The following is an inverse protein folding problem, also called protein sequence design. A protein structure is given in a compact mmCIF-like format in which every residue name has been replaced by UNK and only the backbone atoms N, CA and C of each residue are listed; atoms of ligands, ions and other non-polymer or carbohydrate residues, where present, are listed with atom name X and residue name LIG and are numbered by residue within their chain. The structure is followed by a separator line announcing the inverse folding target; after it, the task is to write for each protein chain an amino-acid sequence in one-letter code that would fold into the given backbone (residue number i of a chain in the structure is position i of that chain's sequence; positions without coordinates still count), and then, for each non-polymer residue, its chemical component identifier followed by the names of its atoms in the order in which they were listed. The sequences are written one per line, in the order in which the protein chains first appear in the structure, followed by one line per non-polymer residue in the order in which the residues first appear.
data_IF_751903435804
#
_entry.id   IF_751903435804
#
_cell.length_a   1.000
_cell.length_b   1.000
_cell.length_c   1.000
_cell.angle_alpha   90.00
_cell.angle_beta   90.00
_cell.angle_gamma   90.00
#
_symmetry.space_group_name_H-M   'P 1'
#
loop_
_entity.id
_entity.type
_entity.pdbx_description
1 polymer ?
#
# COMPACT_ATOMS: atom_id res chain seq x y z
N UNK A 1 -28.62 -55.51 -71.71
CA UNK A 1 -28.97 -54.88 -70.18
C UNK A 1 -29.00 -55.70 -68.88
N UNK A 2 -28.06 -55.32 -68.05
CA UNK A 2 -27.03 -56.11 -67.01
C UNK A 2 -26.25 -57.04 -67.12
N UNK A 3 -25.38 -57.07 -65.77
CA UNK A 3 -23.57 -57.49 -66.23
C UNK A 3 -23.72 -58.86 -65.40
N UNK A 4 -22.19 -59.24 -64.93
CA UNK A 4 -21.76 -60.59 -64.68
C UNK A 4 -22.01 -61.05 -63.11
N UNK A 5 -21.97 -62.07 -62.99
CA UNK A 5 -20.63 -62.55 -61.09
C UNK A 5 -20.98 -64.22 -61.49
N UNK A 6 -19.48 -64.75 -61.11
CA UNK A 6 -19.55 -66.05 -60.82
C UNK A 6 -19.29 -66.30 -58.97
N UNK A 7 -18.74 -67.15 -58.67
CA UNK A 7 -19.04 -68.69 -58.55
C UNK A 7 -18.86 -69.27 -56.93
N UNK A 8 -19.00 -70.47 -56.60
CA UNK A 8 -18.72 -71.11 -55.54
C UNK A 8 -18.29 -72.96 -55.69
N UNK A 9 -17.21 -73.45 -55.70
CA UNK A 9 -17.07 -74.57 -55.96
C UNK A 9 -15.97 -75.57 -54.05
N UNK A 10 -15.82 -76.49 -53.87
CA UNK A 10 -15.13 -76.65 -52.89
C UNK A 10 -13.83 -78.02 -53.22
N UNK A 11 -13.17 -78.21 -52.34
CA UNK A 11 -12.40 -79.21 -51.41
C UNK A 11 -10.82 -79.58 -52.18
N UNK A 12 -9.99 -79.41 -51.04
CA UNK A 12 -9.14 -80.63 -50.16
C UNK A 12 -7.70 -81.25 -51.38
N UNK A 13 -6.40 -81.52 -50.77
CA UNK A 13 -6.37 -81.91 -49.47
C UNK A 13 -4.79 -81.46 -48.72
N UNK A 14 -4.36 -81.34 -47.50
CA UNK A 14 -4.02 -80.70 -46.08
C UNK A 14 -2.69 -81.08 -45.50
N UNK A 15 -2.01 -82.24 -45.93
CA UNK A 15 -1.39 -82.95 -44.90
C UNK A 15 0.01 -82.88 -45.12
N UNK A 16 0.83 -82.74 -46.12
CA UNK A 16 2.64 -83.24 -46.01
C UNK A 16 3.38 -81.91 -45.98
N UNK A 17 2.66 -80.56 -45.50
CA UNK A 17 3.72 -79.21 -45.86
C UNK A 17 4.61 -79.21 -44.43
N UNK A 18 4.62 -79.55 -42.85
CA UNK A 18 4.79 -79.35 -41.75
C UNK A 18 5.86 -79.67 -41.46
N UNK A 19 7.47 -80.38 -41.97
CA UNK A 19 8.19 -80.69 -42.22
C UNK A 19 9.47 -80.17 -42.29
N UNK A 20 9.26 -79.25 -43.22
CA UNK A 20 10.39 -78.07 -43.80
C UNK A 20 10.42 -76.98 -42.82
N UNK A 21 9.69 -76.25 -42.64
CA UNK A 21 10.22 -75.33 -41.64
C UNK A 21 10.66 -75.00 -40.48
N UNK A 22 11.10 -76.06 -40.10
CA UNK A 22 11.46 -76.08 -38.87
C UNK A 22 12.97 -75.97 -38.50
N UNK A 23 13.77 -75.89 -39.48
CA UNK A 23 15.53 -75.53 -39.13
C UNK A 23 15.92 -74.74 -39.62
N UNK A 24 15.46 -73.49 -40.22
CA UNK A 24 15.48 -72.47 -40.45
C UNK A 24 16.10 -71.03 -39.74
N UNK A 25 14.93 -71.39 -38.56
CA UNK A 25 14.76 -70.36 -37.59
C UNK A 25 15.98 -70.68 -36.70
N UNK A 26 16.93 -71.49 -36.47
CA UNK A 26 17.83 -70.97 -35.17
C UNK A 26 19.30 -70.21 -35.83
N UNK A 27 19.31 -70.40 -36.84
CA UNK A 27 20.56 -69.68 -37.39
C UNK A 27 20.40 -67.60 -37.53
N UNK A 28 19.16 -67.52 -38.10
CA UNK A 28 19.09 -66.10 -37.88
C UNK A 28 18.95 -65.52 -36.09
N UNK A 29 18.09 -66.38 -35.40
CA UNK A 29 18.44 -65.44 -33.89
C UNK A 29 20.13 -65.40 -32.93
N UNK A 30 20.86 -66.17 -33.57
CA UNK A 30 22.34 -65.89 -33.33
C UNK A 30 23.14 -64.88 -33.86
N UNK A 31 22.44 -64.23 -35.36
CA UNK A 31 23.63 -63.48 -35.76
C UNK A 31 23.07 -62.39 -35.47
N UNK A 32 21.35 -62.43 -35.21
CA UNK A 32 21.13 -61.07 -34.66
C UNK A 32 21.51 -60.25 -33.10
N UNK A 33 22.25 -61.39 -32.10
CA UNK A 33 22.21 -60.95 -31.32
C UNK A 33 23.82 -60.04 -31.18
N UNK A 34 24.81 -60.74 -32.07
CA UNK A 34 25.77 -59.79 -32.36
C UNK A 34 26.50 -58.69 -33.00
N UNK A 35 25.44 -58.46 -33.74
CA UNK A 35 25.28 -57.20 -34.37
C UNK A 35 24.59 -56.06 -33.58
N UNK A 36 23.72 -56.58 -32.76
CA UNK A 36 23.07 -55.52 -31.92
C UNK A 36 24.34 -55.07 -30.72
N UNK A 37 25.08 -56.06 -30.08
CA UNK A 37 26.23 -55.88 -29.19
C UNK A 37 27.08 -54.65 -29.40
N UNK A 38 27.23 -54.79 -31.27
CA UNK A 38 28.27 -54.00 -31.52
C UNK A 38 28.21 -52.40 -31.49
N UNK A 39 27.18 -52.33 -31.76
CA UNK A 39 26.09 -51.31 -31.70
C UNK A 39 25.71 -50.01 -30.32
N UNK A 40 26.19 -50.74 -29.16
CA UNK A 40 26.36 -50.16 -28.12
C UNK A 40 26.98 -49.86 -27.83
N UNK A 41 28.26 -50.45 -28.17
CA UNK A 41 29.27 -49.82 -27.55
C UNK A 41 30.79 -48.33 -28.42
N UNK A 42 29.86 -48.27 -29.70
CA UNK A 42 30.49 -47.05 -30.33
C UNK A 42 29.73 -45.50 -29.96
N UNK A 43 29.17 -46.03 -28.71
CA UNK A 43 28.55 -44.42 -28.85
C UNK A 43 28.88 -43.81 -27.47
N UNK A 44 30.31 -43.72 -27.13
CA UNK A 44 31.00 -43.46 -25.89
C UNK A 44 31.71 -42.15 -26.17
N UNK A 45 31.68 -41.38 -27.43
CA UNK A 45 32.39 -40.55 -27.88
C UNK A 45 32.27 -39.38 -28.58
N UNK A 46 30.92 -38.75 -28.26
CA UNK A 46 30.48 -37.69 -28.78
C UNK A 46 29.45 -37.70 -27.93
N UNK A 47 29.40 -36.49 -27.10
CA UNK A 47 28.66 -35.91 -25.98
C UNK A 47 29.15 -35.21 -25.10
N UNK A 48 30.35 -34.29 -25.21
CA UNK A 48 30.39 -33.17 -24.19
C UNK A 48 29.46 -31.82 -24.55
N UNK A 49 27.97 -31.95 -24.03
CA UNK A 49 27.33 -30.69 -24.63
C UNK A 49 27.55 -29.91 -23.48
N UNK A 50 28.16 -28.61 -23.32
CA UNK A 50 28.79 -27.95 -22.63
C UNK A 50 27.04 -27.86 -21.47
N UNK A 51 27.26 -27.45 -20.47
CA UNK A 51 25.40 -27.17 -19.86
C UNK A 51 25.78 -25.90 -20.02
N UNK A 52 23.87 -26.02 -20.30
CA UNK A 52 23.37 -24.48 -20.36
C UNK A 52 23.79 -23.34 -19.51
N UNK A 53 24.32 -22.29 -20.05
CA UNK A 53 24.48 -21.33 -18.60
C UNK A 53 23.46 -21.30 -17.67
N UNK A 54 23.83 -21.59 -16.58
CA UNK A 54 22.14 -21.82 -15.21
C UNK A 54 22.26 -19.81 -15.41
N UNK A 55 21.10 -19.97 -15.91
CA UNK A 55 21.02 -18.39 -15.59
C UNK A 55 20.54 -18.14 -14.10
N UNK A 56 20.98 -17.30 -14.16
CA UNK A 56 21.06 -16.67 -12.40
C UNK A 56 19.50 -15.96 -11.97
N UNK A 57 18.99 -16.50 -11.25
CA UNK A 57 17.33 -15.94 -11.07
C UNK A 57 17.70 -14.10 -10.89
N UNK A 58 16.65 -14.05 -12.09
CA UNK A 58 16.95 -12.29 -11.98
C UNK A 58 16.23 -12.24 -10.74
N UNK A 59 16.83 -11.28 -10.04
CA UNK A 59 16.64 -10.81 -8.76
C UNK A 59 15.60 -9.91 -9.22
N UNK A 60 14.53 -9.97 -9.11
CA UNK A 60 13.15 -8.81 -8.97
C UNK A 60 13.83 -7.77 -8.79
N UNK A 61 13.90 -6.64 -8.91
CA UNK A 61 14.33 -5.36 -8.64
C UNK A 61 13.54 -4.73 -7.57
N UNK A 62 14.68 -4.50 -6.31
CA UNK A 62 13.75 -4.26 -4.73
C UNK A 62 12.30 -3.48 -5.15
N UNK A 63 10.87 -4.25 -4.42
CA UNK A 63 9.80 -3.01 -4.39
C UNK A 63 10.22 -1.62 -3.74
N UNK A 64 10.30 -0.96 -4.55
CA UNK A 64 10.71 0.43 -3.66
C UNK A 64 9.34 1.09 -3.62
N UNK A 65 9.23 1.37 -2.62
CA UNK A 65 7.57 1.45 -2.29
C UNK A 65 8.10 3.35 -1.78
N UNK A 66 7.57 3.98 -2.97
CA UNK A 66 8.23 5.46 -2.68
C UNK A 66 6.91 5.98 -1.58
N UNK A 67 7.55 6.43 -0.45
CA UNK A 67 6.37 7.30 0.50
C UNK A 67 5.77 8.73 -0.55
N UNK A 68 4.38 9.01 0.11
CA UNK A 68 4.21 10.27 -1.01
C UNK A 68 5.10 11.40 -0.26
N UNK A 69 5.35 12.20 -1.22
CA UNK A 69 6.49 13.53 -0.08
C UNK A 69 5.21 14.29 0.08
N UNK A 70 5.42 14.84 1.68
CA UNK A 70 4.49 15.44 2.88
C UNK A 70 4.66 17.01 2.48
N UNK A 71 4.16 17.95 2.43
CA UNK A 71 5.02 19.21 2.29
C UNK A 71 4.14 19.78 3.40
N UNK A 72 5.19 20.29 4.25
CA UNK A 72 4.68 21.23 5.70
C UNK A 72 5.17 22.40 5.59
N UNK A 73 4.38 23.26 6.21
CA UNK A 73 4.53 24.77 6.63
C UNK A 73 5.04 24.81 8.17
N UNK A 74 5.89 24.05 9.03
CA UNK A 74 6.35 23.97 9.86
C UNK A 74 7.27 25.11 10.51
N UNK A 75 8.04 25.80 9.47
CA UNK A 75 8.68 26.87 9.55
C UNK A 75 8.73 27.93 8.62
N UNK A 76 7.27 28.49 8.46
CA UNK A 76 6.56 29.34 7.82
C UNK A 76 6.72 29.23 6.10
N UNK A 77 7.93 28.62 5.51
CA UNK A 77 7.92 28.07 4.69
C UNK A 77 7.50 26.95 3.86
N UNK A 78 6.88 26.29 2.51
CA UNK A 78 6.29 25.18 2.37
C UNK A 78 7.74 23.73 2.24
N UNK A 79 7.86 23.48 2.92
CA UNK A 79 9.15 22.07 2.93
C UNK A 79 8.37 20.73 2.97
N UNK A 80 9.69 19.78 2.40
CA UNK A 80 9.14 18.43 2.52
C UNK A 80 9.60 18.11 4.29
N UNK A 81 8.96 17.32 4.89
CA UNK A 81 9.27 16.45 6.48
C UNK A 81 10.18 16.39 6.53
N UNK A 82 10.79 15.49 5.54
CA UNK A 82 12.08 14.44 5.74
C UNK A 82 13.60 15.89 5.39
N UNK A 83 13.43 16.84 5.01
CA UNK A 83 14.53 17.59 5.45
C UNK A 83 14.71 18.62 6.29
N UNK A 84 13.05 19.00 7.27
CA UNK A 84 12.96 19.78 8.54
C UNK A 84 14.36 19.27 9.53
N UNK A 85 15.13 20.13 10.23
CA UNK A 85 15.92 19.57 10.80
C UNK A 85 14.94 19.85 13.14
N UNK A 86 13.07 19.52 12.37
CA UNK A 86 12.76 19.36 13.60
C UNK A 86 11.63 18.14 13.88
N UNK A 87 10.97 17.89 15.11
CA UNK A 87 9.98 16.64 15.01
C UNK A 87 8.92 17.15 14.71
N UNK A 88 8.20 17.25 13.31
CA UNK A 88 7.05 17.68 12.77
C UNK A 88 6.47 15.83 12.79
N UNK A 89 5.39 15.93 13.26
CA UNK A 89 3.92 15.21 12.86
C UNK A 89 2.89 15.78 12.16
N UNK A 90 2.98 15.27 10.88
CA UNK A 90 1.66 15.59 10.13
C UNK A 90 0.44 14.40 9.60
N UNK A 91 -0.93 15.06 10.70
CA UNK A 91 -2.42 14.93 10.17
C UNK A 91 -2.73 15.12 8.86
N UNK A 92 -2.54 14.12 7.21
CA UNK A 92 -3.00 15.43 5.97
C UNK A 92 -4.87 15.07 6.43
N UNK A 93 -5.54 15.98 5.59
CA UNK A 93 -7.31 16.29 5.74
C UNK A 93 -7.62 14.99 5.45
N UNK A 94 -6.83 13.78 4.03
CA UNK A 94 -7.38 12.50 4.19
C UNK A 94 -8.24 12.23 5.55
N UNK A 95 -6.64 11.70 6.25
CA UNK A 95 -6.70 10.94 7.80
C UNK A 95 -7.35 12.13 8.52
N UNK A 96 -7.66 13.00 8.56
CA UNK A 96 -8.66 13.41 9.37
C UNK A 96 -10.14 13.20 9.25
N UNK A 97 -10.15 13.05 7.72
CA UNK A 97 -11.59 12.91 7.26
C UNK A 97 -12.13 11.94 7.29
N UNK A 98 -11.36 10.84 7.61
CA UNK A 98 -11.19 9.16 7.49
C UNK A 98 -11.48 8.77 8.96
N UNK A 99 -10.68 9.51 10.28
CA UNK A 99 -10.09 9.26 11.51
C UNK A 99 -11.82 9.86 12.04
N UNK A 100 -12.89 10.71 11.64
CA UNK A 100 -13.69 11.62 12.09
C UNK A 100 -12.98 12.24 13.18
N UNK A 101 -11.56 12.93 12.84
CA UNK A 101 -11.50 13.87 13.59
C UNK A 101 -12.06 15.03 13.67
N UNK A 102 -12.65 15.63 14.80
CA UNK A 102 -13.63 17.07 14.96
C UNK A 102 -12.77 17.97 15.52
N UNK A 103 -11.94 17.72 16.83
CA UNK A 103 -10.97 18.69 17.71
C UNK A 103 -9.93 18.68 17.44
N UNK A 104 -8.87 19.42 17.38
CA UNK A 104 -7.69 19.80 17.58
C UNK A 104 -6.73 18.29 18.45
N UNK A 105 -7.39 18.58 19.88
CA UNK A 105 -6.95 17.56 20.42
C UNK A 105 -6.83 16.04 20.21
N UNK A 106 -8.06 15.45 19.26
CA UNK A 106 -8.05 14.35 18.53
C UNK A 106 -6.92 13.94 17.38
N UNK A 107 -6.17 14.92 17.04
CA UNK A 107 -4.91 14.90 16.47
C UNK A 107 -3.28 14.51 16.90
N UNK A 108 -4.01 14.75 18.45
CA UNK A 108 -2.74 13.61 19.09
C UNK A 108 -2.45 12.71 19.11
N UNK A 109 -3.56 11.77 18.74
CA UNK A 109 -3.62 10.21 19.09
C UNK A 109 -2.68 10.05 17.49
N UNK A 110 -1.79 10.63 17.10
CA UNK A 110 -1.31 10.16 15.58
C UNK A 110 0.34 10.63 15.95
N UNK A 111 0.49 11.66 17.44
CA UNK A 111 1.92 12.03 17.12
C UNK A 111 2.18 11.91 18.69
N UNK A 112 3.55 10.97 18.60
CA UNK A 112 4.09 10.29 19.55
C UNK A 112 4.13 11.63 20.93
N UNK A 113 4.23 11.29 22.17
CA UNK A 113 4.77 12.40 23.46
C UNK A 113 3.83 13.93 23.17
N UNK A 114 2.72 13.47 22.56
CA UNK A 114 2.23 14.56 22.16
C UNK A 114 0.61 14.64 23.37
N UNK A 115 -0.12 15.09 24.59
CA UNK A 115 -1.16 15.04 25.02
C UNK A 115 -2.37 16.14 25.17
N UNK A 116 -3.28 16.36 25.09
CA UNK A 116 -4.13 17.37 25.78
C UNK A 116 -4.75 17.07 27.02
N UNK A 117 -4.92 17.94 27.87
CA UNK A 117 -5.15 18.61 28.91
C UNK A 117 -6.46 18.57 28.92
N UNK A 118 -8.00 17.93 29.50
CA UNK A 118 -9.09 18.76 29.56
C UNK A 118 -9.37 18.79 30.63
N UNK A 119 -9.73 20.28 30.58
CA UNK A 119 -10.59 20.59 32.21
C UNK A 119 -12.59 20.77 31.93
N UNK A 120 -12.68 19.80 32.35
CA UNK A 120 -14.14 19.35 32.68
C UNK A 120 -15.58 20.34 32.10
N UNK A 121 -14.80 21.88 32.63
CA UNK A 121 -16.12 22.52 32.49
C UNK A 121 -16.26 23.80 31.20
N UNK A 122 -14.78 23.56 30.53
CA UNK A 122 -14.68 24.92 29.81
C UNK A 122 -14.61 24.40 28.44
N UNK A 123 -14.73 23.29 28.05
CA UNK A 123 -13.87 22.89 27.02
C UNK A 123 -12.13 23.56 26.76
N UNK A 124 -11.54 23.37 27.80
CA UNK A 124 -10.38 23.93 27.71
C UNK A 124 -9.61 22.98 27.62
N UNK A 125 -8.72 23.24 26.77
CA UNK A 125 -7.97 21.67 26.23
C UNK A 125 -6.86 22.34 25.70
N UNK A 126 -5.59 21.71 26.88
CA UNK A 126 -4.31 22.45 26.65
C UNK A 126 -3.03 21.33 25.80
N UNK A 127 -2.36 21.70 24.87
CA UNK A 127 -1.46 20.64 24.54
C UNK A 127 -0.51 20.87 25.48
N UNK A 128 0.27 19.43 25.58
CA UNK A 128 1.53 19.12 25.67
C UNK A 128 2.43 18.37 24.98
N UNK A 129 3.60 18.86 24.66
CA UNK A 129 4.73 17.92 24.38
C UNK A 129 5.72 17.77 24.82
N UNK A 130 6.35 16.41 24.56
CA UNK A 130 7.09 15.67 25.35
C UNK A 130 7.57 16.05 26.92
N UNK A 131 5.98 16.20 27.65
CA UNK A 131 5.84 16.99 29.26
C UNK A 131 5.88 18.08 29.12
N UNK A 132 6.20 18.99 28.32
CA UNK A 132 6.31 20.70 28.56
C UNK A 132 4.63 20.90 28.48
N UNK A 133 4.06 21.37 29.14
CA UNK A 133 2.45 21.41 28.97
C UNK A 133 2.01 23.05 29.42
N UNK A 134 1.22 23.61 29.07
CA UNK A 134 0.45 24.89 28.81
C UNK A 134 -0.28 24.88 29.76
N UNK A 135 0.08 26.40 30.62
CA UNK A 135 -1.07 26.58 31.45
C UNK A 135 -2.54 27.39 30.50
N UNK A 136 -3.68 27.34 31.04
CA UNK A 136 -4.90 28.32 30.13
C UNK A 136 -4.45 29.23 30.11
N UNK A 137 -3.96 30.26 31.42
CA UNK A 137 -3.05 31.65 31.12
C UNK A 137 -1.82 31.97 30.64
N UNK A 138 -1.34 30.82 30.86
CA UNK A 138 0.22 31.38 29.84
C UNK A 138 0.40 29.54 28.95
N UNK A 139 0.33 29.54 27.65
CA UNK A 139 0.35 28.40 27.11
C UNK A 139 1.85 28.24 26.26
N UNK A 140 2.31 26.91 26.62
CA UNK A 140 3.79 26.77 26.49
C UNK A 140 4.02 26.50 25.28
N UNK A 141 2.57 26.05 24.20
CA UNK A 141 1.87 25.30 23.29
C UNK A 141 1.19 26.01 22.18
N UNK A 142 1.58 26.98 21.56
CA UNK A 142 0.64 27.96 20.76
C UNK A 142 -0.07 27.06 19.51
N UNK A 143 -1.69 27.37 18.92
CA UNK A 143 -1.55 26.84 17.97
C UNK A 143 -2.28 27.78 17.06
N UNK A 144 -2.08 27.99 15.85
CA UNK A 144 -1.88 28.93 14.42
C UNK A 144 -3.05 28.25 13.78
N UNK A 145 -3.69 28.90 13.29
CA UNK A 145 -4.61 28.63 12.31
C UNK A 145 -4.12 29.64 10.64
N UNK A 146 -3.84 28.82 9.46
CA UNK A 146 -3.33 29.67 8.80
C UNK A 146 -2.50 31.25 8.61
N UNK A 147 -1.50 30.52 9.73
CA UNK A 147 -0.28 31.87 10.05
C UNK A 147 -0.66 32.43 11.66
N UNK A 148 -1.86 32.26 11.93
CA UNK A 148 -2.27 33.58 12.75
C UNK A 148 -2.72 32.66 14.14
N UNK A 149 -1.64 33.25 14.91
CA UNK A 149 -1.64 32.74 16.52
C UNK A 149 -3.10 32.57 17.21
N UNK A 150 -3.41 31.41 17.91
CA UNK A 150 -4.80 31.56 18.84
C UNK A 150 -4.41 31.58 20.19
N UNK A 151 -4.38 32.68 20.45
CA UNK A 151 -3.99 33.10 21.74
C UNK A 151 -4.88 33.06 23.26
N UNK A 152 -5.97 32.11 22.73
CA UNK A 152 -7.28 32.12 23.82
C UNK A 152 -6.43 30.19 24.48
N UNK A 153 -7.40 30.06 25.41
CA UNK A 153 -7.04 28.85 26.25
C UNK A 153 -7.96 27.58 25.54
N UNK A 154 -8.74 28.05 24.56
CA UNK A 154 -9.46 26.93 24.41
C UNK A 154 -9.17 26.95 22.82
N UNK A 155 -8.04 27.52 22.48
CA UNK A 155 -7.66 27.14 20.93
C UNK A 155 -7.70 26.00 20.62
N UNK A 156 -7.60 24.74 21.44
CA UNK A 156 -7.54 23.69 21.02
C UNK A 156 -8.26 22.47 20.92
N UNK A 157 -9.36 23.22 21.51
CA UNK A 157 -10.95 22.53 21.35
C UNK A 157 -11.48 23.80 19.90
N UNK A 158 -10.87 24.22 18.81
CA UNK A 158 -11.47 24.61 17.76
C UNK A 158 -11.94 23.38 16.88
N UNK A 159 -13.20 23.46 16.58
CA UNK A 159 -13.69 22.65 15.71
C UNK A 159 -13.30 22.89 14.31
N UNK A 160 -12.68 21.36 13.58
CA UNK A 160 -12.33 21.50 12.28
C UNK A 160 -13.03 21.06 11.24
N UNK A 161 -13.65 22.48 10.67
CA UNK A 161 -14.56 22.76 9.30
C UNK A 161 -13.26 22.96 8.42
N UNK A 162 -13.50 21.86 7.20
CA UNK A 162 -12.43 21.99 6.18
C UNK A 162 -11.09 22.26 6.06
N UNK A 163 -10.32 21.10 6.82
CA UNK A 163 -8.49 21.13 7.46
C UNK A 163 -8.07 20.52 6.28
N UNK A 164 -6.92 21.17 5.50
CA UNK A 164 -6.50 20.58 4.58
C UNK A 164 -5.33 19.47 5.38
N UNK A 165 -4.55 20.48 6.47
CA UNK A 165 -3.68 19.23 7.48
C UNK A 165 -3.52 20.12 8.34
N UNK A 166 -2.84 19.33 9.48
CA UNK A 166 -2.74 19.36 10.89
C UNK A 166 -1.38 19.05 11.11
N UNK A 167 -0.39 20.09 11.51
CA UNK A 167 1.17 19.66 11.87
C UNK A 167 1.50 19.89 13.55
N UNK A 168 1.84 19.14 14.26
CA UNK A 168 2.48 18.68 15.41
C UNK A 168 3.70 19.28 15.34
N UNK A 169 4.37 20.51 15.50
CA UNK A 169 5.87 20.67 15.42
C UNK A 169 6.12 20.79 17.07
N UNK A 170 7.06 19.83 17.21
CA UNK A 170 7.42 19.19 19.06
C UNK A 170 8.75 20.12 19.05
N UNK A 171 9.09 20.94 20.02
CA UNK A 171 10.65 21.69 20.37
C UNK A 171 10.23 23.21 20.39
N UNK A 172 11.34 24.06 20.59
CA UNK A 172 11.64 25.18 20.73
C UNK A 172 11.22 26.04 19.31
N UNK A 173 10.49 26.43 19.33
CA UNK A 173 9.68 27.33 17.91
C UNK A 173 9.55 28.89 17.92
N UNK A 174 10.38 29.46 19.30
CA UNK A 174 10.06 31.20 19.51
C UNK A 174 10.43 31.80 18.56
N UNK A 175 11.93 31.52 17.96
CA UNK A 175 12.56 32.16 16.99
C UNK A 175 11.81 32.79 15.73
N UNK A 176 10.79 31.71 15.56
CA UNK A 176 9.77 31.72 14.19
C UNK A 176 8.62 32.79 14.29
N UNK A 177 8.11 31.79 15.57
CA UNK A 177 6.70 31.80 16.06
C UNK A 177 6.52 32.82 17.21
N UNK A 178 7.75 33.09 17.63
CA UNK A 178 7.48 34.03 19.01
C UNK A 178 7.08 33.53 20.06
N UNK A 179 6.22 34.10 21.31
CA UNK A 179 5.79 34.00 22.32
C UNK A 179 5.09 32.45 22.43
N UNK A 180 5.51 31.68 23.05
CA UNK A 180 4.30 30.43 23.86
C UNK A 180 4.47 29.56 22.98
N UNK A 181 5.63 29.16 22.35
CA UNK A 181 5.81 28.23 21.78
C UNK A 181 7.44 27.44 21.90
N UNK A 182 7.54 26.99 23.72
CA UNK A 182 8.80 26.89 24.22
C UNK A 182 8.52 25.23 24.23
N UNK A 183 7.29 24.53 23.98
CA UNK A 183 7.36 23.25 23.80
C UNK A 183 7.15 22.77 22.30
N UNK A 184 6.62 23.92 21.39
CA UNK A 184 6.78 23.52 20.07
C UNK A 184 4.91 24.59 19.58
N UNK A 185 4.91 24.06 18.85
CA UNK A 185 3.18 24.80 18.31
C UNK A 185 2.86 23.64 17.39
N UNK A 186 1.46 23.95 17.11
CA UNK A 186 0.16 23.31 16.75
C UNK A 186 0.16 24.08 15.44
N UNK A 187 -0.16 23.79 13.98
CA UNK A 187 -0.16 24.82 12.76
C UNK A 187 -1.20 24.01 12.17
N UNK A 188 -2.50 24.51 11.72
CA UNK A 188 -3.46 24.50 11.40
C UNK A 188 -3.62 25.25 9.60
N UNK A 189 -4.12 24.33 8.86
CA UNK A 189 -3.45 24.46 7.30
C UNK A 189 -5.34 24.60 6.71
N UNK A 190 -6.37 25.54 6.81
CA UNK A 190 -7.31 25.43 6.12
C UNK A 190 -7.69 24.72 4.80
N UNK A 191 -7.97 24.20 4.29
CA UNK A 191 -8.15 24.17 2.71
C UNK A 191 -8.30 25.28 1.71
N UNK A 192 -7.83 25.62 1.10
CA UNK A 192 -8.01 26.42 0.11
C UNK A 192 -9.17 26.56 -1.36
N UNK A 193 -10.22 27.79 -1.28
CA UNK A 193 -11.16 27.48 -2.33
C UNK A 193 -10.05 27.03 -3.47
N UNK A 194 -10.93 26.18 -4.54
CA UNK A 194 -10.59 25.42 -5.91
C UNK A 194 -11.19 27.12 -7.02
N UNK A 195 -10.75 27.53 -8.16
CA UNK A 195 -10.70 28.10 -8.86
C UNK A 195 -11.13 27.50 -10.02
N UNK A 196 -10.96 26.17 -9.80
CA UNK A 196 -11.55 25.44 -11.87
C UNK A 196 -12.87 24.59 -11.32
N UNK A 197 -13.46 24.60 -10.37
CA UNK A 197 -14.81 23.90 -9.64
C UNK A 197 -15.46 24.38 -8.25
N UNK A 198 -16.52 23.88 -8.54
CA UNK A 198 -17.48 24.22 -6.83
C UNK A 198 -16.93 23.14 -6.30
N UNK A 199 -17.11 22.97 -5.18
CA UNK A 199 -16.66 22.08 -3.78
C UNK A 199 -17.47 22.49 -2.82
N UNK A 200 -18.16 21.43 -2.62
CA UNK A 200 -19.10 21.73 -1.06
C UNK A 200 -19.43 20.49 -0.42
N UNK A 201 -19.71 20.56 0.62
CA UNK A 201 -19.70 18.82 1.71
C UNK A 201 -20.95 19.82 2.28
N UNK A 202 -22.04 19.06 2.59
CA UNK A 202 -22.68 19.00 4.16
C UNK A 202 -22.17 17.59 4.86
N UNK A 203 -22.20 18.03 6.56
CA UNK A 203 -21.97 16.53 7.32
C UNK A 203 -23.16 16.88 7.87
N UNK A 204 -24.02 15.44 8.56
CA UNK A 204 -25.30 15.52 8.98
C UNK A 204 -24.67 14.81 10.28
N UNK A 205 -24.30 15.05 11.64
CA UNK A 205 -23.98 13.99 12.38
C UNK A 205 -25.03 13.62 13.36
N UNK A 206 -25.77 12.56 13.59
CA UNK A 206 -26.89 11.84 14.09
C UNK A 206 -25.97 10.57 15.00
N UNK A 207 -26.71 10.89 16.32
CA UNK A 207 -26.25 9.93 17.66
C UNK A 207 -26.68 10.12 18.94
N UNK A 208 -26.92 9.36 19.77
CA UNK A 208 -27.45 9.72 21.07
C UNK A 208 -26.73 9.58 22.08
N UNK A 209 -25.14 9.92 22.10
CA UNK A 209 -24.28 11.19 22.72
C UNK A 209 -24.52 12.38 22.48
N UNK A 210 -24.73 13.54 23.29
CA UNK A 210 -24.57 14.75 23.11
C UNK A 210 -23.36 15.01 21.90
N UNK A 211 -24.30 15.57 20.66
CA UNK A 211 -22.89 16.70 19.79
C UNK A 211 -21.69 16.46 19.38
N UNK A 212 -20.92 15.31 19.87
CA UNK A 212 -19.62 14.71 20.33
C UNK A 212 -18.58 14.17 19.03
N UNK A 213 -17.58 14.20 18.84
CA UNK A 213 -16.40 13.43 18.13
C UNK A 213 -17.48 12.19 17.42
N UNK A 214 -18.49 11.24 18.01
CA UNK A 214 -18.36 9.84 17.90
C UNK A 214 -19.81 9.89 17.04
N UNK A 215 -20.54 10.80 16.89
CA UNK A 215 -21.71 11.02 15.87
C UNK A 215 -21.56 10.58 14.37
N UNK A 216 -22.18 9.63 14.13
CA UNK A 216 -22.37 9.00 12.74
C UNK A 216 -22.63 10.06 11.50
N UNK A 217 -21.88 10.37 10.91
CA UNK A 217 -21.55 11.22 10.15
C UNK A 217 -21.88 10.66 8.77
N UNK A 218 -22.85 11.20 8.37
CA UNK A 218 -23.09 10.76 7.13
C UNK A 218 -22.40 12.18 5.55
N UNK A 219 -21.51 12.34 4.81
CA UNK A 219 -21.03 12.69 4.23
C UNK A 219 -20.83 12.96 2.74
N UNK A 220 -21.58 13.94 2.08
CA UNK A 220 -22.03 14.12 0.82
C UNK A 220 -21.09 15.33 0.25
N UNK A 221 -20.41 14.76 -0.77
CA UNK A 221 -19.09 16.20 -1.35
C UNK A 221 -19.32 15.65 -2.80
N UNK A 222 -20.00 16.66 -3.35
CA UNK A 222 -19.77 16.87 -4.51
C UNK A 222 -19.04 17.78 -5.56
N UNK A 223 -18.42 17.52 -7.10
CA UNK A 223 -17.77 18.25 -7.62
C UNK A 223 -18.17 18.39 -8.78
N UNK A 224 -18.51 19.90 -9.00
CA UNK A 224 -18.66 20.14 -10.43
C UNK A 224 -17.51 20.74 -11.39
N UNK A 225 -16.97 20.09 -12.84
CA UNK A 225 -15.93 21.26 -13.57
C UNK A 225 -17.20 21.64 -14.04
N UNK A 226 -16.20 22.85 -14.04
CA UNK A 226 -16.62 23.95 -15.77
C UNK A 226 -16.11 23.64 -16.63
#
# INVERSE_FOLDING_TARGET
MAAHMFPVEADAPFLERLAYLRTSRAVGRAVGCLLVALLIASRGAIAQTAAPPQTQPTEDPPLRVRMPDVTVTAQKEPEDKQRLPVSVTVVPGETIRDANISLVSDAALYAPNTFFTELTARKLSNPRFRGIGSSPSNPGITTYVDGVPQLNASSSSLELLDVDQIELVRGPQSALFGRNTLGGLVNITTSRPSRTGWVGACRFPSGTTDFGPYAEAHRVRWWRTG
#
